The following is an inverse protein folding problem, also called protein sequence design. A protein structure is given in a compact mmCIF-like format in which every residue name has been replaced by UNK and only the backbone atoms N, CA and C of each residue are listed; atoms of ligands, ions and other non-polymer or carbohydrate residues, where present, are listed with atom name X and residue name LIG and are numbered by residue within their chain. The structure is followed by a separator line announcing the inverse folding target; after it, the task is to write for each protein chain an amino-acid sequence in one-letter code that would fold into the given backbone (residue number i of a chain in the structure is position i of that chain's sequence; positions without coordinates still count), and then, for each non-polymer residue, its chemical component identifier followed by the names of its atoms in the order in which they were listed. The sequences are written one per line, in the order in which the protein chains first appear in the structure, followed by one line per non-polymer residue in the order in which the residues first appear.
data_IF_612979657442
#
_entry.id   IF_612979657442
#
_cell.length_a   1.000
_cell.length_b   1.000
_cell.length_c   1.000
_cell.angle_alpha   90.00
_cell.angle_beta   90.00
_cell.angle_gamma   90.00
#
_symmetry.space_group_name_H-M   'P 1'
#
loop_
_entity.id
_entity.type
_entity.pdbx_description
1 polymer ?
#
# COMPACT_ATOMS: atom_id res chain seq x y z
N UNK A 1 -40.18 9.21 -23.99
CA UNK A 1 -39.60 8.00 -25.05
C UNK A 1 -40.02 6.96 -23.70
N UNK A 2 -41.47 5.56 -24.27
CA UNK A 2 -41.96 5.06 -23.86
C UNK A 2 -41.37 3.61 -22.99
N UNK A 3 -40.68 3.43 -21.63
CA UNK A 3 -39.95 2.46 -21.37
C UNK A 3 -40.56 0.63 -21.59
N UNK A 4 -39.81 0.03 -22.27
CA UNK A 4 -40.01 -1.29 -23.13
C UNK A 4 -39.92 -1.73 -22.10
N UNK A 5 -41.11 -2.69 -21.38
CA UNK A 5 -41.48 -4.05 -20.88
C UNK A 5 -40.39 -5.69 -21.70
N UNK A 6 -39.69 -5.80 -21.51
CA UNK A 6 -39.01 -7.31 -22.28
C UNK A 6 -40.63 -8.35 -22.00
N UNK A 7 -40.88 -9.11 -22.61
CA UNK A 7 -41.64 -10.31 -22.06
C UNK A 7 -40.44 -11.61 -21.39
N UNK A 8 -41.46 -11.67 -21.03
CA UNK A 8 -40.75 -13.42 -19.74
C UNK A 8 -40.46 -14.34 -20.82
N UNK A 9 -39.36 -14.95 -20.43
CA UNK A 9 -39.00 -16.15 -21.22
C UNK A 9 -39.85 -17.18 -20.98
N UNK A 10 -39.92 -17.89 -21.78
CA UNK A 10 -40.58 -19.35 -21.73
C UNK A 10 -40.07 -20.59 -21.37
N UNK A 11 -40.94 -20.92 -20.61
CA UNK A 11 -40.08 -22.43 -19.55
C UNK A 11 -39.58 -23.36 -20.45
N UNK A 12 -39.30 -23.34 -21.38
CA UNK A 12 -38.76 -24.25 -22.55
C UNK A 12 -37.53 -23.70 -22.76
N UNK A 13 -37.07 -22.48 -23.22
CA UNK A 13 -36.17 -21.86 -23.27
C UNK A 13 -35.10 -21.69 -22.12
N UNK A 14 -35.60 -21.53 -21.11
CA UNK A 14 -34.77 -21.78 -19.59
C UNK A 14 -34.04 -23.08 -19.36
N UNK A 15 -35.01 -23.86 -19.82
CA UNK A 15 -34.53 -25.70 -19.35
C UNK A 15 -33.12 -25.83 -20.11
N UNK A 16 -33.38 -25.41 -21.53
CA UNK A 16 -32.19 -25.74 -22.69
C UNK A 16 -31.17 -24.72 -22.46
N UNK A 17 -31.26 -23.66 -21.74
CA UNK A 17 -30.30 -23.21 -21.53
C UNK A 17 -29.53 -23.67 -19.93
N UNK A 18 -30.15 -23.55 -19.22
CA UNK A 18 -30.02 -24.37 -17.93
C UNK A 18 -29.07 -26.08 -18.68
N UNK A 19 -29.33 -26.33 -19.41
CA UNK A 19 -29.20 -27.75 -19.73
C UNK A 19 -27.13 -27.80 -20.32
N UNK A 20 -27.44 -26.36 -21.24
CA UNK A 20 -26.56 -25.89 -21.92
C UNK A 20 -25.25 -25.46 -21.31
N UNK A 21 -25.68 -24.83 -19.90
CA UNK A 21 -25.27 -24.37 -18.89
C UNK A 21 -23.97 -25.21 -18.18
N UNK A 22 -24.99 -26.02 -17.66
CA UNK A 22 -24.43 -27.38 -17.18
C UNK A 22 -23.12 -28.46 -17.67
N UNK A 23 -23.11 -28.82 -19.28
CA UNK A 23 -22.97 -29.42 -19.89
C UNK A 23 -21.42 -28.39 -20.22
N UNK A 24 -21.50 -27.08 -19.98
CA UNK A 24 -19.64 -26.10 -19.92
C UNK A 24 -19.65 -26.06 -19.06
N UNK A 25 -20.24 -26.39 -17.43
CA UNK A 25 -19.45 -26.64 -16.14
C UNK A 25 -18.84 -27.72 -16.04
N UNK A 26 -19.32 -28.77 -16.94
CA UNK A 26 -18.78 -30.13 -16.27
C UNK A 26 -17.56 -29.96 -17.54
N UNK A 27 -17.48 -29.80 -18.59
CA UNK A 27 -16.10 -29.68 -19.30
C UNK A 27 -14.84 -28.68 -18.67
N UNK A 28 -15.22 -27.88 -17.99
CA UNK A 28 -14.43 -26.79 -17.40
C UNK A 28 -13.84 -27.71 -16.29
N UNK A 29 -14.63 -28.42 -15.42
CA UNK A 29 -13.86 -29.27 -14.54
C UNK A 29 -13.32 -30.52 -14.78
N UNK A 30 -13.52 -31.04 -16.46
CA UNK A 30 -12.86 -32.08 -16.55
C UNK A 30 -11.30 -31.52 -17.14
N UNK A 31 -11.19 -30.24 -18.14
CA UNK A 31 -10.03 -29.45 -18.01
C UNK A 31 -9.05 -29.25 -17.05
N UNK A 32 -9.74 -28.74 -16.03
CA UNK A 32 -9.02 -28.64 -15.06
C UNK A 32 -8.70 -29.98 -13.88
N UNK A 33 -9.16 -30.99 -14.17
CA UNK A 33 -8.48 -31.99 -13.57
C UNK A 33 -7.79 -32.92 -14.24
N UNK A 34 -7.70 -32.61 -15.90
CA UNK A 34 -6.60 -32.85 -16.70
C UNK A 34 -5.61 -31.99 -16.49
N UNK A 35 -5.68 -30.83 -16.28
CA UNK A 35 -4.22 -29.86 -15.73
C UNK A 35 -4.01 -30.67 -14.33
N UNK A 36 -4.41 -30.91 -13.81
CA UNK A 36 -3.97 -31.23 -12.24
C UNK A 36 -3.11 -32.82 -12.15
N UNK A 37 -3.87 -33.51 -13.35
CA UNK A 37 -3.18 -34.62 -13.49
C UNK A 37 -1.69 -34.57 -14.19
N UNK A 38 -1.50 -33.73 -14.68
CA UNK A 38 -0.26 -33.81 -15.52
C UNK A 38 0.84 -33.03 -14.79
N UNK A 39 0.59 -31.78 -13.72
CA UNK A 39 0.97 -31.27 -12.73
C UNK A 39 1.37 -32.22 -11.87
N UNK A 40 0.99 -33.57 -11.70
CA UNK A 40 1.41 -34.81 -10.66
C UNK A 40 2.32 -36.07 -11.35
N UNK A 41 2.37 -35.46 -12.37
CA UNK A 41 3.19 -36.25 -13.39
C UNK A 41 4.61 -36.05 -14.18
N UNK A 42 4.57 -34.79 -13.55
CA UNK A 42 5.94 -33.79 -14.03
C UNK A 42 6.80 -33.74 -12.75
N UNK A 43 6.58 -35.06 -11.60
CA UNK A 43 7.36 -34.86 -10.53
C UNK A 43 7.88 -36.06 -9.75
N UNK A 44 8.35 -36.80 -10.65
CA UNK A 44 9.03 -38.13 -10.10
C UNK A 44 10.16 -38.82 -10.38
N UNK A 45 11.12 -37.81 -11.62
CA UNK A 45 12.12 -38.51 -11.95
C UNK A 45 13.34 -37.64 -11.47
N UNK A 46 13.60 -36.73 -10.28
CA UNK A 46 14.64 -35.99 -9.86
C UNK A 46 14.75 -36.54 -8.03
N UNK A 47 14.35 -37.86 -7.42
CA UNK A 47 14.35 -37.59 -5.95
C UNK A 47 15.54 -38.67 -6.07
N UNK A 48 16.74 -38.42 -6.70
CA UNK A 48 18.04 -39.35 -5.81
C UNK A 48 19.60 -38.50 -6.69
N UNK A 49 19.98 -38.59 -5.31
CA UNK A 49 21.70 -38.31 -5.60
C UNK A 49 22.38 -36.85 -6.13
N UNK A 50 22.38 -35.63 -5.36
CA UNK A 50 22.97 -35.26 -4.71
C UNK A 50 23.24 -33.87 -3.77
N UNK A 51 24.17 -33.88 -2.55
CA UNK A 51 23.79 -32.40 -1.60
C UNK A 51 24.79 -31.41 -2.50
N UNK A 52 24.46 -30.80 -3.59
CA UNK A 52 25.11 -29.62 -4.40
C UNK A 52 23.79 -28.99 -4.04
N UNK A 53 23.05 -28.48 -3.73
CA UNK A 53 21.71 -27.40 -3.64
C UNK A 53 21.52 -26.85 -2.86
N UNK A 54 22.60 -26.71 -1.59
CA UNK A 54 22.59 -26.09 -0.80
C UNK A 54 23.61 -24.68 -0.06
N UNK A 55 25.00 -25.11 -1.45
CA UNK A 55 26.01 -24.26 -1.34
C UNK A 55 25.43 -23.39 -2.70
N UNK A 56 24.48 -23.94 -3.47
CA UNK A 56 24.53 -23.59 -4.73
C UNK A 56 22.89 -22.16 -4.56
N UNK A 57 22.26 -22.77 -3.85
CA UNK A 57 21.02 -21.87 -3.20
C UNK A 57 21.71 -20.75 -2.13
N UNK A 58 22.47 -20.71 -1.39
CA UNK A 58 23.39 -19.51 -0.73
C UNK A 58 24.22 -18.79 -2.11
N UNK A 59 24.56 -19.33 -2.68
CA UNK A 59 25.38 -18.52 -3.85
C UNK A 59 24.08 -17.75 -4.87
N UNK A 60 22.92 -18.62 -5.14
CA UNK A 60 21.92 -17.98 -5.77
C UNK A 60 21.21 -16.69 -4.70
N UNK A 61 21.41 -16.87 -3.21
CA UNK A 61 20.67 -15.85 -2.55
C UNK A 61 21.76 -14.49 -2.38
N UNK A 62 22.79 -15.45 -1.83
CA UNK A 62 24.02 -14.22 -2.08
C UNK A 62 24.08 -13.36 -3.67
N UNK A 63 24.16 -14.11 -4.67
CA UNK A 63 23.83 -13.81 -6.14
C UNK A 63 22.29 -12.03 -6.06
N UNK A 64 21.68 -12.21 -5.10
CA UNK A 64 20.26 -11.28 -5.53
C UNK A 64 20.40 -9.95 -4.83
N UNK A 65 21.85 -9.61 -4.00
CA UNK A 65 21.80 -8.38 -2.86
C UNK A 65 22.71 -7.24 -3.87
N UNK A 66 23.60 -7.62 -4.85
CA UNK A 66 23.96 -6.38 -6.15
C UNK A 66 23.94 -6.89 -7.03
N UNK A 67 22.86 -6.34 -7.57
CA UNK A 67 22.36 -5.74 -8.63
C UNK A 67 22.21 -4.53 -8.18
N UNK A 68 23.70 -4.21 -8.71
CA UNK A 68 24.31 -2.84 -9.31
C UNK A 68 23.63 -2.10 -9.65
N UNK A 69 22.43 -1.03 -8.82
CA UNK A 69 21.71 -0.23 -9.45
C UNK A 69 22.84 1.22 -10.29
N UNK A 70 23.52 0.83 -10.97
CA UNK A 70 24.92 2.35 -11.63
C UNK A 70 23.90 2.65 -12.79
N UNK A 71 24.56 4.02 -12.92
CA UNK A 71 23.98 4.91 -14.00
C UNK A 71 24.08 4.28 -15.77
N UNK A 72 22.50 3.91 -16.19
CA UNK A 72 22.79 3.19 -17.26
C UNK A 72 21.42 2.05 -17.48
N UNK A 73 21.18 1.16 -15.91
CA UNK A 73 20.97 0.15 -15.80
C UNK A 73 19.33 0.25 -15.30
N UNK A 74 18.98 1.79 -15.11
CA UNK A 74 17.74 1.96 -14.18
C UNK A 74 16.07 1.32 -14.82
N UNK A 75 16.46 2.29 -15.89
CA UNK A 75 15.10 2.31 -16.57
C UNK A 75 14.94 2.89 -18.05
N UNK A 76 14.32 1.66 -19.11
CA UNK A 76 13.62 2.69 -20.32
C UNK A 76 13.42 3.51 -21.02
N UNK A 77 14.00 4.27 -21.29
CA UNK A 77 13.11 5.51 -20.92
C UNK A 77 13.61 5.92 -22.76
N UNK A 78 12.39 5.87 -23.88
CA UNK A 78 12.46 6.38 -24.97
C UNK A 78 11.81 8.13 -24.85
N UNK A 79 12.30 8.67 -25.88
CA UNK A 79 11.20 9.96 -26.18
C UNK A 79 11.23 10.84 -25.31
N UNK A 80 12.49 11.43 -24.36
CA UNK A 80 12.15 12.35 -23.28
C UNK A 80 13.04 13.55 -23.83
N UNK A 81 12.74 14.74 -24.39
CA UNK A 81 13.58 15.50 -23.97
C UNK A 81 13.40 16.93 -23.28
N UNK A 82 14.40 16.95 -22.59
CA UNK A 82 14.91 17.61 -21.13
C UNK A 82 15.68 19.18 -21.87
N UNK A 83 15.20 19.99 -21.25
CA UNK A 83 16.05 21.35 -21.60
C UNK A 83 16.71 21.82 -19.64
N UNK A 84 17.60 22.20 -20.18
CA UNK A 84 18.51 23.15 -18.73
C UNK A 84 19.12 24.25 -19.42
N UNK A 85 19.35 25.83 -18.41
CA UNK A 85 20.18 26.11 -18.29
C UNK A 85 21.32 26.15 -17.81
N UNK A 86 22.65 27.07 -18.35
CA UNK A 86 23.39 27.20 -17.41
C UNK A 86 23.53 27.37 -15.78
N UNK A 87 23.75 27.09 -14.63
CA UNK A 87 23.59 27.40 -13.80
C UNK A 87 23.85 29.05 -13.48
N UNK A 88 24.85 29.68 -13.97
CA UNK A 88 25.30 30.73 -14.42
C UNK A 88 24.63 32.02 -15.09
N UNK A 89 23.67 31.22 -15.52
CA UNK A 89 22.65 32.03 -16.30
C UNK A 89 21.39 32.24 -15.38
N UNK A 90 21.13 31.27 -14.52
CA UNK A 90 20.38 31.65 -13.51
C UNK A 90 20.13 32.08 -12.57
N UNK A 91 18.81 32.43 -12.06
CA UNK A 91 19.03 33.18 -10.92
C UNK A 91 18.41 32.56 -9.72
N UNK A 92 19.78 32.26 -8.46
CA UNK A 92 19.74 31.12 -7.98
C UNK A 92 17.97 31.15 -6.68
N UNK A 93 17.62 32.59 -6.43
CA UNK A 93 16.73 32.93 -5.90
C UNK A 93 15.40 33.28 -6.67
N UNK A 94 15.34 32.52 -8.18
CA UNK A 94 14.30 32.97 -8.61
C UNK A 94 13.24 33.10 -8.58
N UNK A 95 12.12 34.01 -7.89
CA UNK A 95 10.00 33.44 -7.54
C UNK A 95 10.59 33.20 -6.19
N UNK A 96 11.33 33.41 -5.26
CA UNK A 96 11.05 32.85 -3.65
C UNK A 96 9.57 34.29 -3.09
N UNK A 97 10.09 34.84 -3.54
CA UNK A 97 8.73 35.99 -2.84
C UNK A 97 7.10 35.31 -3.48
N UNK A 98 7.44 35.60 -4.76
CA UNK A 98 6.28 35.91 -5.38
C UNK A 98 5.33 34.43 -5.33
N UNK A 99 6.86 33.15 -5.85
CA UNK A 99 6.33 31.82 -5.58
C UNK A 99 6.98 30.60 -4.76
N UNK A 100 7.77 31.24 -4.00
CA UNK A 100 8.51 29.99 -3.15
C UNK A 100 7.23 30.59 -1.57
N UNK A 101 7.06 31.46 -1.62
CA UNK A 101 6.24 31.98 0.04
C UNK A 101 5.00 31.32 0.13
N UNK A 102 4.22 31.51 -0.82
CA UNK A 102 2.48 30.89 -1.18
C UNK A 102 3.09 28.91 -1.50
N UNK A 103 3.96 28.10 -2.14
CA UNK A 103 3.81 27.17 -2.03
C UNK A 103 4.00 26.91 -0.80
N UNK A 104 5.40 27.29 -0.46
CA UNK A 104 5.53 27.11 1.29
C UNK A 104 4.23 26.90 2.35
N UNK A 105 3.47 28.28 2.54
CA UNK A 105 2.16 28.10 2.88
C UNK A 105 1.60 27.44 2.75
N UNK A 106 1.35 26.68 1.34
CA UNK A 106 0.46 26.21 0.91
C UNK A 106 0.84 24.20 1.58
N UNK A 107 1.95 24.08 1.24
CA UNK A 107 2.53 22.95 1.83
C UNK A 107 2.51 22.46 3.45
N UNK A 108 2.56 23.99 4.29
CA UNK A 108 2.35 23.77 5.27
C UNK A 108 0.72 23.89 5.78
N UNK A 109 -0.12 24.74 5.35
CA UNK A 109 -1.54 24.02 5.67
C UNK A 109 -1.89 23.00 4.96
N UNK A 110 -1.60 22.11 4.24
CA UNK A 110 -2.31 20.81 3.70
C UNK A 110 -1.30 19.79 4.33
N UNK A 111 -0.71 20.17 5.45
CA UNK A 111 0.13 19.04 6.98
C UNK A 111 -0.32 19.31 7.97
N UNK A 112 -1.06 20.86 8.20
CA UNK A 112 -1.35 21.17 9.58
C UNK A 112 -2.35 20.58 10.55
N UNK A 113 -3.30 19.70 9.60
CA UNK A 113 -3.92 19.07 10.68
C UNK A 113 -3.66 17.43 10.94
N UNK A 114 -2.58 16.87 10.04
CA UNK A 114 -1.99 15.63 10.32
C UNK A 114 -1.14 15.96 11.60
N UNK A 115 -0.05 17.13 11.73
CA UNK A 115 0.93 17.46 12.67
C UNK A 115 -0.20 18.20 13.99
N UNK A 116 -1.12 18.84 13.57
CA UNK A 116 -1.47 19.69 14.84
C UNK A 116 -2.11 19.13 15.81
N UNK A 117 -2.94 17.88 15.64
CA UNK A 117 -3.98 17.45 16.82
C UNK A 117 -3.05 16.67 17.97
N UNK A 118 -1.80 15.49 16.99
CA UNK A 118 -1.27 15.08 17.94
C UNK A 118 -0.26 15.69 18.65
N UNK A 119 0.03 17.22 18.51
CA UNK A 119 0.74 17.92 19.30
C UNK A 119 0.24 18.90 19.84
N UNK A 120 -1.07 19.18 19.67
CA UNK A 120 -1.93 20.09 20.53
C UNK A 120 -2.22 18.89 21.90
N UNK A 121 -2.70 18.09 21.55
CA UNK A 121 -3.17 16.87 22.25
C UNK A 121 -1.94 16.45 23.43
N UNK A 122 -0.66 16.31 22.90
CA UNK A 122 0.69 16.55 23.98
C UNK A 122 0.42 17.03 24.91
N UNK A 123 0.51 18.41 24.30
CA UNK A 123 0.42 20.08 24.94
C UNK A 123 -0.58 20.00 25.93
N UNK A 124 -1.83 19.67 25.82
CA UNK A 124 -3.07 19.91 26.46
C UNK A 124 -2.84 18.64 28.14
N UNK A 125 -2.51 17.53 27.72
CA UNK A 125 -1.91 16.47 28.29
C UNK A 125 -1.24 16.83 28.92
N UNK A 126 -0.34 17.21 29.13
CA UNK A 126 1.33 17.94 29.77
C UNK A 126 0.95 18.90 30.29
N UNK A 127 -0.01 20.08 30.42
CA UNK A 127 -0.56 20.95 31.52
C UNK A 127 -1.46 21.04 31.96
N UNK A 128 -2.36 19.53 31.77
CA UNK A 128 -3.39 19.16 32.74
C UNK A 128 -2.62 18.08 33.79
N UNK A 129 -1.78 17.47 33.57
CA UNK A 129 -1.10 16.40 34.18
C UNK A 129 -0.43 16.91 35.38
N UNK A 130 0.57 18.20 34.80
CA UNK A 130 1.38 19.07 35.83
C UNK A 130 0.35 19.79 36.99
N UNK A 131 -0.56 20.57 36.52
CA UNK A 131 -1.58 21.08 37.23
C UNK A 131 -2.11 20.56 38.32
N UNK A 132 -2.51 18.86 37.89
CA UNK A 132 -3.21 18.16 38.41
C UNK A 132 -2.42 17.56 39.53
N UNK A 133 -1.24 17.15 39.13
CA UNK A 133 -0.28 17.14 40.26
C UNK A 133 0.18 17.84 41.23
N UNK A 134 0.85 19.43 40.91
CA UNK A 134 0.93 20.29 41.69
C UNK A 134 -0.49 20.29 42.82
N UNK A 135 -1.62 20.39 42.82
CA UNK A 135 -2.93 20.64 43.32
C UNK A 135 -3.09 19.06 44.44
N UNK A 136 -2.48 18.39 43.70
CA UNK A 136 -2.34 16.61 44.61
C UNK A 136 -1.11 16.30 45.67
N UNK A 137 -0.26 17.64 45.36
CA UNK A 137 0.61 17.70 46.59
C UNK A 137 0.23 18.40 47.58
N UNK A 138 -1.14 19.34 47.78
CA UNK A 138 -1.15 20.25 48.72
C UNK A 138 -2.52 19.48 49.71
N UNK A 139 -2.36 19.67 50.83
CA UNK A 139 -3.19 19.09 51.93
C UNK A 139 -4.33 19.23 51.56
N UNK A 140 -5.61 18.56 51.84
CA UNK A 140 -6.99 18.97 51.70
C UNK A 140 -7.44 18.75 53.40
N UNK A 141 -8.14 20.31 53.40
CA UNK A 141 -8.41 20.68 54.84
C UNK A 141 -9.24 20.27 55.54
N UNK A 142 -10.39 19.03 54.56
CA UNK A 142 -11.21 18.33 54.49
C UNK A 142 -11.19 17.45 55.47
N UNK A 143 -9.59 16.90 55.23
CA UNK A 143 -9.39 15.55 55.65
C UNK A 143 -9.01 15.99 57.59
N UNK A 144 -8.76 16.63 57.82
CA UNK A 144 -8.55 17.38 59.47
C UNK A 144 -10.21 16.98 60.07
N UNK A 145 -11.35 17.32 59.31
CA UNK A 145 -12.72 17.72 60.41
C UNK A 145 -13.18 17.10 61.44
N UNK A 146 -12.51 15.64 61.36
CA UNK A 146 -13.78 14.77 62.06
C UNK A 146 -12.14 14.11 63.19
N UNK A 147 -10.73 14.62 63.70
CA UNK A 147 -10.07 14.25 64.40
C UNK A 147 -10.17 15.04 65.37
N UNK A 148 -11.44 15.86 65.93
CA UNK A 148 -11.40 16.72 67.14
C UNK A 148 -12.96 15.75 67.97
#
# INVERSE_FOLDING_TARGET
MPKSTRPSPSTHSVSIRLAQEAERARRINETVARRKATDHEMNVDDQQTRPVNTAIAVSSTLKLVIMGHGFGELYKLRSIVTYALSPFEQRAFAGIISKGLPNVFKRTMDNIFYVLPPTLGAYLIYTSVERAHAQSLRKNPDDYKDEE
#
